data_IF_836097930833
#
_entry.id   IF_836097930833
#
_cell.length_a   1.000
_cell.length_b   1.000
_cell.length_c   1.000
_cell.angle_alpha   90.00
_cell.angle_beta   90.00
_cell.angle_gamma   90.00
#
_symmetry.space_group_name_H-M   'P 1'
#
loop_
_entity.id
_entity.type
_entity.pdbx_description
1 polymer ?
#
# COMPACT_ATOMS: atom_id res chain seq x y z
N UNK A 1 12.43 -2.43 4.93
CA UNK A 1 12.96 -3.16 6.03
C UNK A 1 12.14 -2.95 7.23
N UNK A 2 11.88 -3.32 8.44
CA UNK A 2 10.99 -3.13 9.25
C UNK A 2 11.41 -1.72 9.98
N UNK A 3 13.15 -1.17 9.75
CA UNK A 3 13.39 0.09 10.30
C UNK A 3 13.02 0.76 9.13
N UNK A 4 13.32 0.62 7.99
CA UNK A 4 12.18 1.96 6.55
C UNK A 4 11.29 1.59 6.97
N UNK A 5 10.00 1.09 7.33
CA UNK A 5 8.82 0.80 7.21
C UNK A 5 8.68 1.97 9.29
N UNK A 6 9.12 1.38 10.04
CA UNK A 6 9.19 2.30 10.97
C UNK A 6 9.34 3.99 11.02
N UNK A 7 10.20 4.39 10.36
CA UNK A 7 10.59 5.80 9.54
C UNK A 7 9.15 6.36 9.29
N UNK A 8 9.24 5.59 7.59
CA UNK A 8 8.18 6.04 7.28
C UNK A 8 6.66 6.05 8.00
N UNK A 9 6.56 5.68 8.86
CA UNK A 9 4.89 5.51 9.51
C UNK A 9 5.11 6.97 10.71
N UNK A 10 6.60 6.77 11.15
CA UNK A 10 6.90 7.96 12.50
C UNK A 10 6.35 9.72 11.26
N UNK A 11 7.00 9.49 9.85
CA UNK A 11 6.96 10.33 9.50
C UNK A 11 5.21 10.94 9.25
N UNK A 12 4.67 9.91 8.39
CA UNK A 12 3.36 10.06 8.60
C UNK A 12 2.44 10.32 9.63
N UNK A 13 2.50 10.09 10.79
CA UNK A 13 2.02 10.63 11.81
C UNK A 13 2.92 11.69 12.71
N UNK A 14 3.97 12.39 12.39
CA UNK A 14 4.05 13.62 12.37
C UNK A 14 3.46 14.67 12.11
N UNK A 15 2.87 14.41 10.77
CA UNK A 15 2.25 14.48 9.66
C UNK A 15 1.09 14.71 9.76
N UNK A 16 0.40 13.93 10.71
CA UNK A 16 -0.99 14.38 11.00
C UNK A 16 -1.84 13.26 10.17
N UNK A 17 -1.03 12.37 9.18
CA UNK A 17 -1.84 11.70 8.18
C UNK A 17 -2.36 10.04 9.03
N UNK A 18 -1.41 10.00 9.72
CA UNK A 18 -1.86 8.59 10.54
C UNK A 18 -2.27 8.91 11.88
N UNK A 19 -2.59 8.07 12.45
CA UNK A 19 -2.83 8.06 13.74
C UNK A 19 -2.57 6.43 14.76
N UNK A 20 -1.67 6.51 15.96
CA UNK A 20 -1.56 5.38 16.29
C UNK A 20 -2.96 5.05 17.78
N UNK A 21 -3.71 4.23 17.68
CA UNK A 21 -4.42 4.02 18.49
C UNK A 21 -4.64 2.67 19.70
N UNK A 22 -5.06 2.71 20.42
CA UNK A 22 -4.18 1.49 21.40
C UNK A 22 -5.46 0.61 20.83
N UNK A 23 -5.44 -1.34 20.72
CA UNK A 23 -6.27 -2.21 20.53
C UNK A 23 -7.54 -2.69 21.51
N UNK A 24 -8.12 -2.29 21.57
CA UNK A 24 -9.38 -2.68 22.58
C UNK A 24 -8.92 -4.27 22.87
N UNK A 25 -8.59 -4.09 24.17
CA UNK A 25 -8.28 -5.55 24.94
C UNK A 25 -6.95 -6.03 25.27
N UNK A 26 -5.85 -4.81 24.07
CA UNK A 26 -4.93 -5.21 24.61
C UNK A 26 -3.57 -3.69 24.12
N UNK A 27 -3.66 -3.30 25.01
CA UNK A 27 -2.75 -2.06 25.53
C UNK A 27 -1.47 -2.01 25.14
N UNK A 28 -0.69 -3.52 24.27
CA UNK A 28 0.80 -3.46 23.75
C UNK A 28 0.43 -3.16 22.53
N UNK A 29 -0.67 -3.51 22.13
CA UNK A 29 -0.77 -3.63 20.59
C UNK A 29 -1.62 -2.53 20.02
N UNK A 30 -0.54 -1.33 19.36
CA UNK A 30 -1.16 -0.56 18.27
C UNK A 30 -1.27 -0.83 17.20
N UNK A 31 -2.54 -0.07 16.60
CA UNK A 31 -3.17 -0.24 15.56
C UNK A 31 -3.38 1.47 14.83
N UNK A 32 -2.47 1.57 13.13
CA UNK A 32 -2.33 2.73 12.73
C UNK A 32 -3.70 2.77 11.99
N UNK A 33 -4.45 4.22 11.77
CA UNK A 33 -5.49 4.31 11.34
C UNK A 33 -5.04 5.39 10.54
N UNK A 34 -5.36 5.53 9.16
CA UNK A 34 -6.03 7.19 8.50
C UNK A 34 -6.49 8.09 9.05
N UNK A 35 -6.43 9.36 9.33
CA UNK A 35 -6.74 10.25 9.36
C UNK A 35 -7.90 10.64 8.06
N UNK A 36 -8.43 11.71 8.54
CA UNK A 36 -9.17 12.00 7.03
C UNK A 36 -8.21 13.26 6.23
N UNK A 37 -7.45 13.62 6.68
CA UNK A 37 -5.96 14.45 5.90
C UNK A 37 -5.75 12.94 5.14
N UNK A 38 -5.52 11.98 5.63
CA UNK A 38 -4.32 11.14 5.34
C UNK A 38 -5.28 10.43 4.10
N UNK A 39 -6.52 9.95 4.26
CA UNK A 39 -7.77 9.76 3.10
C UNK A 39 -7.16 10.52 2.05
N UNK A 40 -7.56 11.99 2.33
CA UNK A 40 -7.61 12.81 1.22
C UNK A 40 -6.25 12.70 0.29
N UNK A 41 -5.26 12.85 1.32
CA UNK A 41 -3.53 12.83 0.41
C UNK A 41 -3.08 11.62 -0.14
N UNK A 42 -3.70 10.71 0.44
CA UNK A 42 -3.61 9.36 -0.61
C UNK A 42 -4.51 8.91 -2.06
N UNK A 43 -5.69 9.88 -1.58
CA UNK A 43 -6.37 9.90 -2.81
C UNK A 43 -5.55 11.01 -4.06
N UNK A 44 -5.12 11.73 -3.28
CA UNK A 44 -4.99 12.85 -4.25
C UNK A 44 -3.36 12.39 -5.34
N UNK A 45 -2.26 11.44 -4.13
CA UNK A 45 -1.23 10.64 -4.66
C UNK A 45 -2.10 9.82 -5.70
N UNK A 46 -2.72 9.16 -5.27
CA UNK A 46 -2.98 8.12 -6.16
C UNK A 46 -3.69 8.54 -7.08
N UNK A 47 -4.05 9.48 -7.84
CA UNK A 47 -4.63 9.50 -9.19
C UNK A 47 -3.24 10.21 -9.91
N UNK A 48 -2.52 10.96 -9.34
CA UNK A 48 -1.06 11.47 -9.91
C UNK A 48 -0.29 10.17 -10.21
N UNK A 49 -0.02 8.80 -9.32
CA UNK A 49 0.52 7.22 -9.51
C UNK A 49 0.09 6.58 -10.76
N UNK A 50 -1.46 6.96 -10.99
CA UNK A 50 -2.29 6.13 -11.76
C UNK A 50 -2.11 6.89 -13.60
N UNK A 51 -1.87 8.39 -13.37
CA UNK A 51 -1.63 9.41 -14.41
C UNK A 51 -0.40 8.55 -15.01
N UNK A 52 0.48 8.04 -13.63
CA UNK A 52 2.22 8.00 -14.27
C UNK A 52 2.14 6.53 -14.70
N UNK A 53 1.50 5.80 -14.38
CA UNK A 53 1.59 4.07 -14.70
C UNK A 53 0.76 4.28 -16.14
N UNK A 54 -0.29 5.06 -16.22
CA UNK A 54 -0.71 5.33 -18.14
C UNK A 54 0.44 5.54 -19.06
N UNK A 55 0.87 6.24 -18.35
CA UNK A 55 2.05 7.12 -19.73
C UNK A 55 3.06 6.23 -19.65
N UNK A 56 3.41 5.72 -18.51
CA UNK A 56 4.80 4.31 -18.71
C UNK A 56 4.06 3.36 -19.26
N UNK A 57 3.02 2.97 -19.79
CA UNK A 57 2.46 1.51 -20.40
C UNK A 57 1.62 2.29 -21.09
N UNK A 58 1.90 3.44 -22.06
CA UNK A 58 0.57 3.34 -23.02
C UNK A 58 1.50 2.82 -24.29
N UNK A 59 2.49 2.16 -24.47
CA UNK A 59 3.17 1.41 -25.05
C UNK A 59 2.81 -0.03 -25.32
N UNK A 60 1.81 -0.71 -24.36
CA UNK A 60 1.25 -1.66 -24.20
C UNK A 60 -0.02 -1.65 -24.25
N UNK A 61 -0.64 -2.44 -25.10
CA UNK A 61 -2.11 -2.48 -25.63
C UNK A 61 -3.17 -2.87 -24.43
N UNK A 62 -4.07 -2.83 -23.90
CA UNK A 62 -5.23 -2.79 -22.94
C UNK A 62 -4.79 -4.80 -22.56
N UNK A 63 -4.56 -5.48 -23.48
CA UNK A 63 -4.09 -6.99 -23.70
C UNK A 63 -3.11 -7.14 -23.26
N UNK A 64 -2.11 -6.64 -23.63
CA UNK A 64 -1.22 -6.82 -23.43
C UNK A 64 -0.59 -6.42 -21.42
N UNK A 65 -1.34 -5.48 -21.20
CA UNK A 65 -1.22 -4.54 -19.87
C UNK A 65 -1.49 -5.96 -19.04
N UNK A 66 -2.98 -6.57 -19.47
CA UNK A 66 -3.07 -7.87 -18.76
C UNK A 66 -2.48 -8.81 -18.49
N UNK A 67 -2.10 -9.23 -19.46
CA UNK A 67 -0.85 -10.72 -19.48
C UNK A 67 0.38 -10.08 -19.02
N UNK A 68 0.72 -9.32 -18.96
CA UNK A 68 2.01 -8.39 -18.10
C UNK A 68 1.62 -8.70 -16.50
N UNK A 69 0.45 -7.72 -16.30
CA UNK A 69 -0.13 -8.23 -15.06
C UNK A 69 0.04 -9.46 -14.45
N UNK A 70 -0.85 -10.32 -15.20
CA UNK A 70 -0.82 -11.77 -14.95
C UNK A 70 -0.01 -12.69 -14.62
N UNK A 71 1.18 -12.45 -15.75
CA UNK A 71 2.50 -12.95 -15.19
C UNK A 71 3.23 -12.96 -13.99
N UNK A 72 3.39 -11.25 -13.98
CA UNK A 72 4.01 -10.42 -12.58
C UNK A 72 3.27 -11.40 -11.36
N UNK A 73 2.34 -10.99 -11.24
CA UNK A 73 1.81 -12.00 -10.14
C UNK A 73 1.74 -13.33 -10.10
N UNK A 74 1.78 -14.00 -11.13
CA UNK A 74 2.50 -15.60 -11.35
C UNK A 74 3.71 -15.96 -10.29
N UNK A 75 4.84 -14.57 -10.94
CA UNK A 75 5.73 -14.28 -10.58
C UNK A 75 6.25 -14.38 -8.92
N UNK A 76 4.85 -12.95 -8.88
CA UNK A 76 5.25 -12.86 -7.31
C UNK A 76 4.71 -13.92 -6.25
N UNK A 77 3.88 -14.36 -7.02
CA UNK A 77 3.26 -16.01 -5.78
C UNK A 77 4.25 -16.71 -6.06
N UNK A 78 5.11 -17.37 -6.90
CA UNK A 78 5.95 -18.17 -7.02
C UNK A 78 7.12 -17.77 -6.35
N UNK A 79 7.77 -16.44 -5.89
CA UNK A 79 8.73 -16.13 -5.62
C UNK A 79 8.60 -15.69 -3.88
N UNK A 80 6.80 -15.17 -3.72
CA UNK A 80 6.55 -14.50 -2.03
C UNK A 80 5.48 -15.05 -1.88
N UNK A 81 5.31 -16.28 -1.72
CA UNK A 81 3.98 -17.16 -1.63
C UNK A 81 3.35 -16.03 -0.25
N UNK A 82 4.09 -15.66 0.78
CA UNK A 82 3.72 -14.73 1.91
C UNK A 82 3.24 -13.42 1.56
N UNK A 83 3.64 -12.59 0.57
CA UNK A 83 3.21 -11.73 0.27
C UNK A 83 1.79 -11.57 -0.58
N UNK A 84 1.02 -12.55 -0.52
CA UNK A 84 -0.28 -12.69 -0.76
C UNK A 84 -1.30 -12.79 0.11
N UNK A 85 -0.65 -13.25 1.16
CA UNK A 85 -1.46 -13.40 2.85
C UNK A 85 -1.93 -11.93 3.22
N UNK A 86 -2.06 -11.15 2.39
CA UNK A 86 -2.33 -9.52 3.15
C UNK A 86 -3.66 -9.46 3.59
N UNK A 87 -4.47 -10.21 3.16
CA UNK A 87 -6.20 -10.08 3.58
C UNK A 87 -6.97 -10.97 4.42
N UNK A 88 -5.79 -12.02 5.01
CA UNK A 88 -6.20 -12.33 6.02
C UNK A 88 -6.24 -12.53 7.61
N UNK A 89 -7.18 -11.11 7.91
CA UNK A 89 -6.94 -11.08 9.67
C UNK A 89 -8.06 -10.20 9.77
N UNK A 90 -9.45 -10.49 10.43
CA UNK A 90 -10.60 -9.88 10.27
C UNK A 90 -10.49 -8.91 12.19
#
# INVERSE_FOLDING_TARGET
TPQSMGTAVNGLVERGLLERRTAPGDRRTLRLHATEAGLRLAAEAGAAVDATHAEALEVLTPTEQEQAHSLLLKLLTSLNPAAMDVDSTP
#
